data_IF_771636289810
#
_entry.id   IF_771636289810
#
_cell.length_a   1.000
_cell.length_b   1.000
_cell.length_c   1.000
_cell.angle_alpha   90.00
_cell.angle_beta   90.00
_cell.angle_gamma   90.00
#
_symmetry.space_group_name_H-M   'P 1'
#
loop_
_entity.id
_entity.type
_entity.pdbx_description
1 polymer ?
#
# COMPACT_ATOMS: atom_id res chain seq x y z
N UNK A 1 28.57 -27.36 -11.66
CA UNK A 1 28.54 -26.85 -10.57
C UNK A 1 27.37 -26.13 -10.94
N UNK A 2 26.49 -26.11 -9.85
CA UNK A 2 24.81 -25.26 -9.85
C UNK A 2 25.08 -23.81 -10.03
N UNK A 3 23.75 -23.47 -10.44
CA UNK A 3 24.19 -21.66 -10.98
C UNK A 3 22.88 -21.38 -9.46
N UNK A 4 23.91 -20.84 -8.60
CA UNK A 4 23.39 -20.58 -7.38
C UNK A 4 22.64 -18.98 -7.65
N UNK A 5 21.08 -19.07 -6.91
CA UNK A 5 20.00 -18.11 -7.15
C UNK A 5 20.65 -16.41 -6.46
N UNK A 6 20.88 -15.34 -7.62
CA UNK A 6 20.75 -13.74 -6.59
C UNK A 6 19.51 -13.38 -6.25
N UNK A 7 19.90 -13.42 -4.85
CA UNK A 7 19.03 -12.62 -3.68
C UNK A 7 19.68 -11.35 -3.56
N UNK A 8 18.51 -10.29 -3.19
CA UNK A 8 18.26 -8.86 -2.90
C UNK A 8 17.68 -9.04 -1.28
N UNK A 9 18.48 -8.67 -0.37
CA UNK A 9 17.75 -8.11 0.79
C UNK A 9 16.93 -6.42 0.64
N UNK A 10 15.92 -6.73 0.94
CA UNK A 10 15.30 -5.41 0.85
C UNK A 10 14.30 -4.79 1.43
N UNK A 11 14.64 -4.09 2.45
CA UNK A 11 13.97 -3.53 3.40
C UNK A 11 12.18 -2.99 3.13
N UNK A 12 11.03 -2.70 4.20
CA UNK A 12 10.08 -2.98 3.79
C UNK A 12 10.00 -1.56 3.54
N UNK A 13 9.36 -0.42 2.88
CA UNK A 13 9.76 0.71 2.29
C UNK A 13 8.60 1.66 3.12
N UNK A 14 7.88 1.25 4.29
CA UNK A 14 7.19 1.96 5.32
C UNK A 14 7.01 1.30 6.40
N UNK A 15 7.10 2.59 7.76
CA UNK A 15 7.06 1.95 8.78
C UNK A 15 5.44 1.50 8.99
N UNK A 16 5.22 0.45 9.87
CA UNK A 16 4.00 0.28 10.42
C UNK A 16 3.09 1.30 10.73
N UNK A 17 1.50 1.37 9.99
CA UNK A 17 0.54 2.12 10.24
C UNK A 17 -0.22 2.13 11.04
N UNK A 18 -0.41 2.12 12.45
CA UNK A 18 -1.47 1.55 13.38
C UNK A 18 -1.65 2.95 14.24
N UNK A 19 -2.60 3.09 14.38
CA UNK A 19 -3.43 4.40 15.49
C UNK A 19 -4.02 3.72 17.33
N UNK A 20 -4.29 4.36 17.98
CA UNK A 20 -4.43 3.95 19.20
C UNK A 20 -6.00 3.28 19.40
N UNK A 21 -6.58 3.74 18.59
CA UNK A 21 -7.90 2.74 18.38
C UNK A 21 -7.92 2.01 17.39
N UNK A 22 -7.40 1.36 16.72
CA UNK A 22 -7.69 0.87 15.82
C UNK A 22 -8.21 0.00 15.96
N UNK A 23 -9.56 -0.98 15.62
CA UNK A 23 -10.32 -2.18 15.87
C UNK A 23 -10.26 -3.32 14.42
N UNK A 24 -9.42 -2.82 13.70
CA UNK A 24 -8.80 -4.17 12.84
C UNK A 24 -7.82 -3.78 12.15
N UNK A 25 -6.66 -4.96 12.09
CA UNK A 25 -5.66 -4.76 11.67
C UNK A 25 -5.29 -5.25 10.49
N UNK A 26 -4.75 -4.90 9.21
CA UNK A 26 -4.76 -5.80 7.99
C UNK A 26 -3.55 -5.89 8.02
N UNK A 27 -3.34 -7.21 7.89
CA UNK A 27 -1.79 -8.01 7.54
C UNK A 27 -1.30 -8.12 6.23
N UNK A 28 -0.54 -7.39 5.47
CA UNK A 28 -0.26 -8.03 4.34
C UNK A 28 1.26 -9.35 4.17
N UNK A 29 1.24 -9.31 3.44
CA UNK A 29 2.45 -10.87 3.24
C UNK A 29 3.39 -10.27 3.13
N UNK A 30 3.67 -8.99 2.06
CA UNK A 30 5.08 -8.75 1.40
C UNK A 30 5.30 -7.70 0.75
N UNK A 31 6.15 -6.50 0.80
CA UNK A 31 5.73 -5.25 0.09
C UNK A 31 5.66 -5.72 -1.10
N UNK A 32 4.80 -5.05 -1.79
CA UNK A 32 5.14 -4.72 -3.47
C UNK A 32 6.17 -4.15 -3.79
N UNK A 33 6.87 -4.49 -4.75
CA UNK A 33 7.79 -4.20 -5.52
C UNK A 33 7.82 -3.09 -6.18
N UNK A 34 8.92 -2.06 -5.80
CA UNK A 34 8.58 -0.34 -6.28
C UNK A 34 8.46 -0.23 -7.39
N UNK A 35 8.42 -0.83 -8.44
CA UNK A 35 8.53 -0.96 -9.94
C UNK A 35 7.05 -0.89 -10.21
N UNK A 36 6.09 -1.25 -9.28
CA UNK A 36 4.23 -1.81 -9.03
C UNK A 36 3.74 -0.63 -8.74
N UNK A 37 4.49 0.10 -8.29
CA UNK A 37 3.94 1.84 -7.04
C UNK A 37 4.48 2.65 -7.65
N UNK A 38 5.35 2.98 -8.30
CA UNK A 38 6.73 4.03 -8.50
C UNK A 38 6.06 5.16 -9.44
N UNK A 39 4.89 4.81 -10.08
CA UNK A 39 3.94 6.31 -11.01
C UNK A 39 2.42 6.16 -10.08
N UNK A 40 2.75 5.89 -8.92
CA UNK A 40 1.12 6.18 -8.38
C UNK A 40 1.01 6.93 -6.70
N UNK A 41 1.26 6.19 -5.66
CA UNK A 41 1.49 7.01 -4.36
C UNK A 41 2.52 5.79 -3.60
N UNK A 42 3.40 6.90 -2.89
CA UNK A 42 4.21 5.73 -1.94
C UNK A 42 3.43 5.54 -0.54
N UNK A 43 2.34 4.60 -0.66
CA UNK A 43 1.79 4.28 0.31
C UNK A 43 1.49 2.51 0.16
N UNK A 44 0.88 2.18 1.60
CA UNK A 44 0.30 0.60 1.17
C UNK A 44 -0.48 0.35 0.13
N UNK A 45 -0.24 -0.96 -0.36
CA UNK A 45 -1.30 -1.25 -1.40
C UNK A 45 -1.47 -0.13 -2.56
N UNK A 46 -0.55 0.36 -2.98
CA UNK A 46 -0.76 1.48 -4.21
C UNK A 46 -0.48 0.93 -5.35
N UNK A 47 -0.29 -0.24 -5.43
CA UNK A 47 -0.11 -1.11 -7.11
C UNK A 47 -1.44 -0.60 -7.86
N UNK A 48 -1.04 -0.70 -8.79
CA UNK A 48 -1.63 -0.07 -9.91
C UNK A 48 -2.96 -1.43 -10.33
N UNK A 49 -2.82 -2.39 -9.96
CA UNK A 49 -3.34 -4.16 -10.30
C UNK A 49 -4.19 -4.10 -8.78
N UNK A 50 -3.67 -3.41 -7.91
CA UNK A 50 -3.89 -3.54 -6.72
C UNK A 50 -4.95 -3.39 -6.33
N UNK A 51 -6.47 -4.24 -5.65
CA UNK A 51 -7.94 -4.15 -5.61
C UNK A 51 -8.23 -3.61 -4.18
N UNK A 52 -7.16 -3.18 -2.98
CA UNK A 52 -7.20 -2.86 -1.55
C UNK A 52 -8.40 -1.43 -1.78
N UNK A 53 -7.67 -0.63 -2.04
CA UNK A 53 -8.27 0.42 -1.70
C UNK A 53 -9.42 0.65 -2.71
N UNK A 54 -9.90 -0.02 -4.22
CA UNK A 54 -11.09 -0.20 -5.09
C UNK A 54 -12.00 -0.62 -3.94
N UNK A 55 -11.73 -1.72 -3.24
CA UNK A 55 -12.64 -2.68 -2.73
C UNK A 55 -12.93 -1.85 -1.37
N UNK A 56 -12.59 -1.51 -0.83
CA UNK A 56 -12.46 -0.25 0.35
C UNK A 56 -13.32 0.84 0.16
N UNK A 57 -13.36 1.84 -1.03
CA UNK A 57 -14.11 2.28 -1.65
C UNK A 57 -15.68 2.29 -1.76
N UNK A 58 -15.40 1.03 -2.39
CA UNK A 58 -16.62 -0.14 -2.23
C UNK A 58 -17.73 -0.22 -1.26
N UNK A 59 -16.88 -0.50 -0.27
CA UNK A 59 -17.68 -0.85 0.83
C UNK A 59 -18.41 -0.04 1.79
N UNK A 60 -17.65 1.25 1.90
CA UNK A 60 -17.21 2.08 2.33
C UNK A 60 -18.33 3.62 1.60
N UNK A 61 -18.96 2.96 0.46
CA UNK A 61 -19.56 4.07 -0.58
C UNK A 61 -18.54 5.35 -0.60
N UNK A 62 -17.41 5.36 -0.98
CA UNK A 62 -16.18 6.25 -0.97
C UNK A 62 -16.00 6.57 -2.13
N UNK A 63 -15.59 7.45 -2.50
CA UNK A 63 -14.66 8.14 -3.78
C UNK A 63 -13.17 8.87 -3.60
N UNK A 64 -12.24 8.19 -3.67
CA UNK A 64 -10.74 8.95 -3.54
C UNK A 64 -10.82 9.67 -5.03
N UNK A 65 -10.63 11.10 -4.74
CA UNK A 65 -10.30 11.99 -5.12
C UNK A 65 -9.16 11.99 -5.93
N UNK A 66 -7.79 11.05 -5.36
CA UNK A 66 -6.35 11.20 -5.85
C UNK A 66 -6.22 9.66 -5.96
N UNK A 67 -5.59 9.84 -7.01
CA UNK A 67 -5.06 7.94 -7.91
C UNK A 67 -2.90 8.31 -7.65
N UNK A 68 -2.56 9.55 -7.46
CA UNK A 68 -1.26 9.58 -7.35
C UNK A 68 -0.04 10.50 -6.46
N UNK A 69 0.75 10.22 -6.23
CA UNK A 69 1.29 11.07 -5.48
C UNK A 69 0.73 11.98 -3.83
N UNK A 70 1.59 12.81 -3.36
CA UNK A 70 1.61 12.64 -2.02
C UNK A 70 -0.10 13.12 -1.62
N UNK A 71 -0.44 13.96 -2.52
CA UNK A 71 -2.34 13.87 -2.14
C UNK A 71 -3.09 12.89 -1.83
N UNK A 72 -2.60 11.89 -2.69
CA UNK A 72 -3.24 10.06 -2.75
C UNK A 72 -2.90 9.65 -1.34
N UNK A 73 -1.80 9.91 -1.01
CA UNK A 73 -1.27 9.26 0.75
C UNK A 73 -2.05 10.30 2.12
N UNK A 74 -1.90 11.23 1.62
CA UNK A 74 -3.28 11.64 2.79
C UNK A 74 -4.50 11.99 2.73
N UNK A 75 -4.83 11.43 1.41
CA UNK A 75 -6.41 11.04 1.30
C UNK A 75 -6.40 9.59 1.87
N UNK A 76 -5.86 8.79 1.77
CA UNK A 76 -5.70 7.30 2.16
C UNK A 76 -5.66 7.34 3.77
N UNK A 77 -4.78 8.29 4.41
CA UNK A 77 -4.67 7.99 5.88
C UNK A 77 -5.39 8.84 6.31
N UNK A 78 -6.34 9.82 5.83
CA UNK A 78 -7.30 10.55 6.51
C UNK A 78 -8.73 9.24 6.10
N UNK A 79 -8.81 8.64 5.53
CA UNK A 79 -9.71 7.76 5.15
C UNK A 79 -9.95 6.31 6.13
N UNK A 80 -8.54 6.33 6.77
CA UNK A 80 -8.40 4.95 7.44
C UNK A 80 -8.11 5.43 9.32
N UNK A 81 -8.01 6.96 9.20
CA UNK A 81 -8.12 7.46 10.51
C UNK A 81 -9.54 7.11 11.40
#
# INVERSE_FOLDING_TARGET
MGQFDNFEVCDHPFATFVRSNSKILIIGTFPTHQRNYKHTFKFYYAGVGNMFWPVLAKVYNHRFQFDKGDKAVEERQLFIE
#
